data_IF_581640007449
#
_entry.id   IF_581640007449
#
_cell.length_a   1.000
_cell.length_b   1.000
_cell.length_c   1.000
_cell.angle_alpha   90.00
_cell.angle_beta   90.00
_cell.angle_gamma   90.00
#
_symmetry.space_group_name_H-M   'P 1'
#
loop_
_entity.id
_entity.type
_entity.pdbx_description
1 polymer ?
#
# COMPACT_ATOMS: atom_id res chain seq x y z
N UNK A 1 1.64 -20.60 -8.86
CA UNK A 1 1.68 -19.28 -8.91
C UNK A 1 3.01 -18.56 -7.98
N UNK A 2 4.16 -18.03 -8.42
CA UNK A 2 5.18 -16.91 -7.66
C UNK A 2 4.59 -15.88 -7.33
N UNK A 3 4.65 -15.37 -6.06
CA UNK A 3 4.41 -13.97 -5.56
C UNK A 3 5.55 -13.66 -4.56
N UNK A 4 5.38 -12.43 -4.95
CA UNK A 4 6.89 -11.71 -4.65
C UNK A 4 6.14 -10.36 -4.14
N UNK A 5 6.63 -10.08 -2.38
CA UNK A 5 6.23 -8.62 -1.80
C UNK A 5 7.68 -7.74 -1.48
N UNK A 6 7.12 -6.28 -1.13
CA UNK A 6 8.25 -5.44 -1.09
C UNK A 6 7.81 -4.83 -0.20
N UNK A 7 8.76 -4.27 0.60
CA UNK A 7 8.55 -2.61 1.50
C UNK A 7 10.26 -2.07 1.81
N UNK A 8 9.78 -0.87 1.86
CA UNK A 8 10.88 0.19 2.15
C UNK A 8 11.48 -0.10 3.57
N UNK A 9 10.47 -0.24 4.10
CA UNK A 9 11.31 -1.10 5.62
C UNK A 9 11.54 -2.27 5.80
N UNK A 10 12.93 -2.54 5.85
CA UNK A 10 13.51 -3.81 6.59
C UNK A 10 12.75 -4.41 7.48
N UNK A 11 12.17 -3.68 8.95
CA UNK A 11 11.57 -4.04 9.84
C UNK A 11 10.01 -4.35 8.98
N UNK A 12 9.49 -3.90 8.67
CA UNK A 12 7.93 -4.52 7.33
C UNK A 12 8.25 -5.54 6.47
N UNK A 13 9.32 -5.99 6.26
CA UNK A 13 9.51 -7.24 5.26
C UNK A 13 10.27 -8.14 6.05
N UNK A 14 10.94 -8.38 7.36
CA UNK A 14 11.17 -9.19 8.40
C UNK A 14 10.06 -9.65 9.17
N UNK A 15 9.36 -8.89 9.34
CA UNK A 15 7.60 -9.19 10.36
C UNK A 15 6.94 -9.40 9.22
N UNK A 16 6.81 -9.45 8.12
CA UNK A 16 5.66 -10.51 7.24
C UNK A 16 6.14 -11.43 6.76
N UNK A 17 7.65 -11.51 6.66
CA UNK A 17 8.43 -13.39 5.77
C UNK A 17 8.36 -13.88 7.45
N UNK A 18 8.00 -13.45 8.71
CA UNK A 18 8.13 -14.43 9.86
C UNK A 18 6.52 -15.02 9.71
N UNK A 19 5.60 -14.62 9.97
CA UNK A 19 4.26 -14.66 9.20
C UNK A 19 3.40 -15.56 7.94
N UNK A 20 4.79 -15.51 7.06
CA UNK A 20 4.49 -16.10 5.53
C UNK A 20 4.84 -17.66 6.36
N UNK A 21 4.48 -18.28 7.21
CA UNK A 21 5.11 -19.63 7.30
C UNK A 21 4.94 -21.15 6.24
N UNK A 22 4.11 -20.62 5.18
CA UNK A 22 4.38 -21.20 4.10
C UNK A 22 5.49 -20.88 2.66
N UNK A 23 5.95 -20.14 3.56
CA UNK A 23 7.03 -19.62 2.45
C UNK A 23 6.36 -19.65 0.69
N UNK A 24 5.45 -18.65 0.60
CA UNK A 24 4.28 -18.74 -0.15
C UNK A 24 5.12 -17.66 -1.19
N UNK A 25 5.52 -16.48 -0.18
CA UNK A 25 5.95 -15.05 -1.02
C UNK A 25 7.45 -15.06 -1.04
N UNK A 26 8.08 -14.22 -2.19
CA UNK A 26 9.74 -14.02 -1.82
C UNK A 26 9.66 -12.74 -1.59
N UNK A 27 10.03 -12.16 0.23
CA UNK A 27 10.40 -10.85 0.60
C UNK A 27 11.34 -10.51 0.07
N UNK A 28 11.15 -8.59 -0.16
CA UNK A 28 12.58 -8.01 -0.38
C UNK A 28 12.06 -6.58 -0.07
N UNK A 29 13.09 -6.20 0.47
CA UNK A 29 13.45 -4.76 0.71
C UNK A 29 13.75 -3.87 -0.44
N UNK A 30 12.78 -2.96 -0.71
CA UNK A 30 12.70 -2.24 -2.04
C UNK A 30 11.93 -0.91 -2.12
N UNK A 31 12.00 0.03 -2.73
CA UNK A 31 11.58 0.74 -3.27
C UNK A 31 10.68 1.02 -4.18
N UNK A 32 9.09 1.59 -4.06
CA UNK A 32 8.27 1.25 -5.39
C UNK A 32 8.73 2.02 -6.79
N UNK A 33 9.87 2.88 -6.56
CA UNK A 33 10.54 3.66 -7.86
C UNK A 33 11.73 2.09 -8.25
N UNK A 34 11.79 1.43 -7.65
CA UNK A 34 12.95 0.56 -8.24
C UNK A 34 12.04 -0.52 -7.64
N UNK A 35 11.68 -1.45 -8.59
CA UNK A 35 11.10 -2.91 -7.73
C UNK A 35 11.69 -3.90 -8.55
N UNK A 36 12.40 -4.52 -7.89
CA UNK A 36 13.53 -5.52 -8.59
C UNK A 36 12.58 -6.72 -9.34
N UNK A 37 11.89 -6.40 -10.27
CA UNK A 37 11.23 -7.38 -11.09
C UNK A 37 11.45 -6.84 -12.73
N UNK A 38 11.39 -8.16 -12.90
CA UNK A 38 11.63 -7.82 -14.88
C UNK A 38 10.60 -6.80 -15.31
N UNK A 39 10.82 -6.60 -16.57
CA UNK A 39 9.89 -5.60 -17.63
C UNK A 39 8.76 -6.86 -17.65
N UNK A 40 7.38 -6.71 -17.82
CA UNK A 40 6.39 -7.15 -18.18
C UNK A 40 6.29 -8.53 -17.25
N UNK A 41 6.70 -8.72 -16.44
CA UNK A 41 7.06 -10.45 -15.93
C UNK A 41 5.83 -10.45 -14.59
N UNK A 42 5.05 -8.95 -14.48
CA UNK A 42 3.95 -9.49 -13.27
C UNK A 42 2.60 -9.76 -14.09
N UNK A 43 1.79 -10.84 -13.92
CA UNK A 43 0.48 -10.88 -13.81
C UNK A 43 -0.61 -10.19 -13.75
N UNK A 44 -0.29 -9.66 -12.16
CA UNK A 44 -1.19 -8.75 -11.07
C UNK A 44 0.02 -8.14 -10.23
N UNK A 45 -0.25 -6.54 -9.91
CA UNK A 45 0.29 -5.64 -8.89
C UNK A 45 -0.68 -5.37 -8.37
N UNK A 46 -0.34 -5.60 -6.96
CA UNK A 46 -1.07 -5.12 -5.75
C UNK A 46 0.02 -3.70 -4.90
N UNK A 47 -0.47 -2.57 -5.02
CA UNK A 47 -0.39 -1.71 -4.34
C UNK A 47 -1.13 -1.07 -3.11
N UNK A 48 -0.55 -1.07 -1.44
CA UNK A 48 -0.96 -0.73 -0.91
C UNK A 48 -0.84 0.65 0.07
N UNK A 49 -1.12 2.00 0.07
CA UNK A 49 -0.69 2.81 0.34
C UNK A 49 1.36 3.32 -0.03
N UNK A 50 1.59 2.64 -0.99
CA UNK A 50 2.72 3.38 -1.05
C UNK A 50 2.63 4.67 -2.09
N UNK A 51 3.96 5.04 -1.90
CA UNK A 51 3.90 6.11 -3.35
C UNK A 51 3.20 6.12 -4.59
N UNK A 52 2.54 6.67 -5.75
CA UNK A 52 2.59 6.47 -6.57
C UNK A 52 3.51 6.08 -8.05
N UNK A 53 4.75 5.37 -7.55
CA UNK A 53 5.33 5.23 -8.93
C UNK A 53 4.69 5.03 -9.89
N UNK A 54 3.88 5.42 -10.90
CA UNK A 54 3.27 4.88 -11.94
C UNK A 54 4.42 4.46 -13.22
N UNK A 55 5.36 4.90 -13.46
CA UNK A 55 6.00 4.58 -14.93
C UNK A 55 6.75 3.21 -14.66
N UNK A 56 7.08 2.30 -12.70
CA UNK A 56 7.74 1.40 -12.70
C UNK A 56 6.50 0.38 -12.61
N UNK A 57 5.69 0.99 -12.49
CA UNK A 57 3.91 0.05 -11.99
C UNK A 57 3.95 -0.81 -13.52
N UNK A 58 3.86 0.34 -14.80
CA UNK A 58 3.83 0.22 -15.95
C UNK A 58 4.73 -0.79 -16.15
N UNK A 59 6.02 -0.44 -15.97
CA UNK A 59 6.75 -1.20 -16.57
C UNK A 59 7.13 -3.06 -16.11
N UNK A 60 6.96 -3.17 -14.94
CA UNK A 60 6.30 -4.60 -14.14
C UNK A 60 5.62 -5.43 -14.67
N UNK A 61 4.11 -4.69 -15.28
CA UNK A 61 3.12 -5.53 -15.24
C UNK A 61 3.09 -5.74 -17.05
N UNK A 62 2.84 -6.76 -16.90
CA UNK A 62 2.36 -7.54 -18.57
C UNK A 62 1.34 -6.64 -19.28
N UNK A 63 1.51 -6.87 -20.42
CA UNK A 63 0.49 -5.94 -21.45
C UNK A 63 -0.91 -6.82 -21.10
N UNK A 64 -2.11 -6.64 -20.54
CA UNK A 64 -3.29 -6.73 -20.04
C UNK A 64 -3.23 -7.79 -18.71
N UNK A 65 -2.00 -7.19 -17.95
CA UNK A 65 -1.97 -8.06 -17.06
C UNK A 65 -2.79 -6.62 -15.74
N UNK A 66 -2.75 -7.15 -14.76
CA UNK A 66 -4.05 -6.12 -13.69
C UNK A 66 -3.38 -5.53 -12.63
N UNK A 67 -3.69 -4.11 -12.51
CA UNK A 67 -3.32 -3.55 -11.39
C UNK A 67 -4.29 -2.81 -10.47
N UNK A 68 -3.91 -3.43 -8.82
CA UNK A 68 -4.45 -3.01 -7.93
C UNK A 68 -4.22 -2.46 -6.87
N UNK A 69 -4.98 -1.05 -6.57
CA UNK A 69 -4.27 0.14 -5.76
C UNK A 69 -5.58 -0.07 -4.55
N UNK A 70 -5.01 0.21 -3.74
CA UNK A 70 -5.60 1.18 -2.47
C UNK A 70 -5.16 2.73 -1.91
N UNK A 71 -5.41 3.59 -2.05
CA UNK A 71 -5.12 4.68 -1.52
C UNK A 71 -6.11 4.93 0.29
N UNK A 72 -5.46 5.81 0.80
CA UNK A 72 -6.15 6.70 1.96
C UNK A 72 -7.52 7.21 1.42
N UNK A 73 -8.72 7.18 2.28
CA UNK A 73 -9.84 8.50 1.89
C UNK A 73 -9.72 9.45 2.40
N UNK A 74 -10.49 10.68 2.13
CA UNK A 74 -10.57 11.97 3.10
C UNK A 74 -10.29 11.62 4.17
N UNK A 75 -11.46 10.65 5.17
CA UNK A 75 -11.65 10.30 6.71
C UNK A 75 -10.22 9.32 7.35
N UNK A 76 -9.70 8.77 6.35
CA UNK A 76 -9.03 7.89 6.72
C UNK A 76 -7.84 8.04 7.78
N UNK A 77 -8.47 6.99 9.53
CA UNK A 77 -7.79 7.48 10.03
C UNK A 77 -8.49 9.06 11.44
N UNK A 78 -9.49 9.09 10.68
CA UNK A 78 -10.02 10.79 10.82
C UNK A 78 -9.96 10.92 12.56
N UNK A 79 -10.71 9.48 13.16
CA UNK A 79 -10.70 9.49 14.54
C UNK A 79 -9.83 9.87 15.24
N UNK A 80 -8.73 9.40 14.81
CA UNK A 80 -7.06 9.45 15.12
C UNK A 80 -6.80 10.84 15.77
N UNK A 81 -7.13 11.74 14.05
CA UNK A 81 -6.89 12.87 14.08
C UNK A 81 -7.69 13.77 14.76
N UNK A 82 -8.58 13.26 15.42
CA UNK A 82 -9.39 14.29 16.22
C UNK A 82 -8.99 14.36 17.87
N UNK A 83 -8.52 13.18 18.13
CA UNK A 83 -7.33 12.71 19.03
C UNK A 83 -6.20 13.93 19.41
N UNK A 84 -5.29 14.03 18.20
CA UNK A 84 -3.82 14.35 18.27
C UNK A 84 -4.04 15.93 17.80
N UNK A 85 -4.58 16.11 17.32
CA UNK A 85 -4.89 17.75 16.89
C UNK A 85 -6.00 18.63 17.41
N UNK A 86 -5.78 19.85 17.15
CA UNK A 86 -6.71 20.86 17.92
C UNK A 86 -7.68 21.03 16.71
N UNK A 87 -7.65 20.95 14.78
CA UNK A 87 -8.13 21.48 14.08
C UNK A 87 -7.91 19.89 13.27
N UNK A 88 -8.62 18.84 13.52
CA UNK A 88 -8.51 17.86 12.79
C UNK A 88 -8.53 18.00 10.75
N UNK A 89 -8.02 17.15 10.33
CA UNK A 89 -7.80 17.93 8.50
C UNK A 89 -8.24 16.49 8.17
N UNK A 90 -9.23 16.38 7.01
CA UNK A 90 -9.16 15.58 5.89
C UNK A 90 -8.21 15.25 4.75
N UNK A 91 -7.49 14.15 4.46
CA UNK A 91 -6.79 13.70 3.54
C UNK A 91 -7.00 14.04 2.23
N UNK A 92 -6.01 15.23 1.72
CA UNK A 92 -6.39 15.22 0.25
C UNK A 92 -6.07 14.32 -0.61
N UNK A 93 -7.15 13.45 -1.23
CA UNK A 93 -7.65 12.64 -2.47
C UNK A 93 -6.83 13.21 -3.65
N UNK A 94 -5.65 12.81 -4.17
CA UNK A 94 -4.91 13.04 -5.38
C UNK A 94 -5.05 11.84 -6.14
N UNK A 95 -6.11 12.08 -8.07
CA UNK A 95 -6.43 11.90 -8.38
C UNK A 95 -5.22 11.39 -9.62
N UNK A 96 -4.52 10.55 -9.27
CA UNK A 96 -3.49 10.03 -9.65
C UNK A 96 -3.71 9.15 -10.89
N UNK A 97 -3.22 9.61 -12.46
CA UNK A 97 -3.05 9.23 -13.48
C UNK A 97 -2.23 8.03 -13.71
N UNK A 98 -2.33 6.83 -13.65
CA UNK A 98 -1.65 5.67 -14.51
C UNK A 98 -1.57 5.34 -15.44
N UNK A 99 -0.32 6.04 -16.07
CA UNK A 99 -0.35 5.77 -17.81
C UNK A 99 -0.08 4.37 -18.22
N UNK A 100 -0.46 3.84 -19.17
CA UNK A 100 -0.43 2.35 -19.27
C UNK A 100 -1.86 1.48 -18.67
N UNK A 101 -2.36 2.11 -18.02
CA UNK A 101 -3.64 1.48 -17.24
C UNK A 101 -5.39 2.04 -17.59
N UNK A 102 -5.87 1.37 -18.14
CA UNK A 102 -7.04 1.75 -18.00
C UNK A 102 -8.00 1.82 -16.44
N UNK A 103 -8.68 2.94 -16.05
CA UNK A 103 -9.72 2.86 -15.10
C UNK A 103 -10.70 1.68 -14.85
N UNK A 104 -10.84 0.46 -14.64
CA UNK A 104 -11.84 -0.42 -14.58
C UNK A 104 -12.88 -0.28 -13.15
N UNK A 105 -12.42 -0.41 -12.57
CA UNK A 105 -13.45 -0.01 -11.10
C UNK A 105 -12.66 0.88 -9.93
N UNK A 106 -13.67 1.29 -9.17
CA UNK A 106 -13.21 2.05 -7.68
C UNK A 106 -14.06 2.17 -6.69
N UNK A 107 -13.74 1.00 -5.76
CA UNK A 107 -14.67 0.57 -4.72
C UNK A 107 -14.20 1.24 -3.38
N UNK A 108 -15.38 1.87 -2.54
CA UNK A 108 -14.74 3.02 -1.71
C UNK A 108 -15.05 1.59 -0.52
N UNK A 109 -14.04 1.97 0.53
CA UNK A 109 -13.89 0.64 1.27
C UNK A 109 -13.84 0.94 2.62
N UNK A 110 -15.02 0.78 3.74
CA UNK A 110 -15.27 1.83 5.05
C UNK A 110 -15.14 0.78 6.04
N UNK A 111 -13.76 0.76 7.01
CA UNK A 111 -13.97 -0.13 8.25
C UNK A 111 -13.84 0.50 9.65
N UNK A 112 -14.05 0.15 10.21
CA UNK A 112 -14.30 1.12 12.15
C UNK A 112 -12.94 -0.30 12.74
N UNK A 113 -12.44 0.65 13.39
CA UNK A 113 -11.35 -0.04 13.86
C UNK A 113 -11.75 0.73 15.56
N UNK A 114 -11.36 -0.24 16.70
CA UNK A 114 -12.21 0.39 17.93
C UNK A 114 -10.20 0.27 18.45
N UNK A 115 -9.90 1.34 18.92
CA UNK A 115 -8.36 1.14 19.46
C UNK A 115 -8.74 2.26 21.18
N UNK A 116 -7.92 1.18 22.51
CA UNK A 116 -8.48 1.50 23.41
C UNK A 116 -6.66 2.20 23.97
N UNK A 117 -6.84 2.91 24.95
CA UNK A 117 -5.40 3.87 25.43
C UNK A 117 -4.23 3.25 24.52
N UNK A 118 -3.57 1.82 25.16
CA UNK A 118 -2.10 1.48 24.87
C UNK A 118 -2.51 0.91 23.26
N UNK A 119 -3.40 0.70 22.79
CA UNK A 119 -3.14 0.55 21.46
C UNK A 119 -3.48 2.04 20.20
N UNK A 120 -3.45 2.82 20.75
CA UNK A 120 -3.55 4.06 19.98
C UNK A 120 -2.24 4.91 20.18
N UNK A 121 -1.54 4.25 21.17
CA UNK A 121 0.00 4.73 20.89
C UNK A 121 1.12 3.93 19.95
N UNK A 122 0.29 2.49 19.74
CA UNK A 122 0.62 1.65 18.90
C UNK A 122 0.51 2.30 17.29
N UNK A 123 -0.69 2.86 16.90
CA UNK A 123 -1.28 3.29 16.08
C UNK A 123 -0.65 4.91 15.60
N UNK A 124 -0.61 5.57 16.61
CA UNK A 124 0.57 7.15 16.53
C UNK A 124 1.68 6.43 15.68
N UNK A 125 2.86 5.61 16.39
CA UNK A 125 3.85 5.36 15.82
C UNK A 125 4.04 4.58 14.74
N UNK A 126 3.14 4.17 13.88
CA UNK A 126 2.20 3.55 12.63
C UNK A 126 2.48 4.69 11.93
N UNK A 127 1.87 5.76 11.86
CA UNK A 127 1.18 6.94 11.41
C UNK A 127 2.53 7.88 10.76
N UNK A 128 2.92 7.98 9.81
CA UNK A 128 3.87 9.20 9.58
C UNK A 128 3.54 10.52 10.43
#
# INVERSE_FOLDING_TARGET
PSAAAFDISKFAVKAAARRDKGHAVQWAVASSFAIPVADAAADCLVDIFSPAAAQEFARVVKPGGAFVFAVPGPRHLYGVKEVRYERPYENTVQDVAYPGFALGQRIPVHSMLTVTGSTILDLFAMTP
#
